data_IF_905214876571
#
_entry.id   IF_905214876571
#
_cell.length_a   1.000
_cell.length_b   1.000
_cell.length_c   1.000
_cell.angle_alpha   90.00
_cell.angle_beta   90.00
_cell.angle_gamma   90.00
#
_symmetry.space_group_name_H-M   'P 1'
#
loop_
_entity.id
_entity.type
_entity.pdbx_description
1 polymer ?
#
# COMPACT_ATOMS: atom_id res chain seq x y z
N UNK A 1 -8.07 -23.74 -28.87
CA UNK A 1 -8.10 -23.09 -27.92
C UNK A 1 -9.20 -22.03 -27.24
N UNK A 2 -9.70 -21.95 -26.54
CA UNK A 2 -10.78 -21.09 -25.38
C UNK A 2 -9.94 -20.16 -26.10
N UNK A 3 -10.98 -18.61 -26.82
CA UNK A 3 -10.40 -17.92 -27.23
C UNK A 3 -9.95 -16.74 -26.18
N UNK A 4 -9.71 -16.80 -24.85
CA UNK A 4 -9.96 -16.40 -23.82
C UNK A 4 -8.17 -15.87 -23.67
N UNK A 5 -8.59 -14.72 -23.39
CA UNK A 5 -6.86 -13.72 -23.18
C UNK A 5 -6.49 -14.40 -21.36
N UNK A 6 -4.53 -14.53 -21.27
CA UNK A 6 -4.36 -14.94 -19.78
C UNK A 6 -4.99 -13.88 -19.03
N UNK A 7 -5.37 -12.91 -18.81
CA UNK A 7 -5.92 -11.69 -17.80
C UNK A 7 -6.93 -12.64 -17.47
N UNK A 8 -8.05 -13.10 -18.47
CA UNK A 8 -9.28 -13.65 -17.93
C UNK A 8 -9.38 -14.94 -17.57
N UNK A 9 -8.30 -15.88 -17.91
CA UNK A 9 -8.70 -16.82 -17.34
C UNK A 9 -7.62 -16.69 -15.31
N UNK A 10 -7.00 -15.64 -15.52
CA UNK A 10 -6.41 -15.34 -14.09
C UNK A 10 -7.73 -14.53 -13.33
N UNK A 11 -8.89 -13.64 -14.14
CA UNK A 11 -10.02 -13.30 -13.02
C UNK A 11 -10.66 -14.18 -12.97
N UNK A 12 -10.91 -15.17 -13.98
CA UNK A 12 -12.19 -16.45 -13.22
C UNK A 12 -11.40 -17.40 -12.13
N UNK A 13 -10.34 -17.77 -12.43
CA UNK A 13 -9.73 -18.18 -11.01
C UNK A 13 -9.46 -17.50 -9.69
N UNK A 14 -9.32 -16.59 -9.90
CA UNK A 14 -9.87 -16.10 -8.76
C UNK A 14 -11.27 -15.67 -8.40
N UNK A 15 -12.04 -15.26 -9.16
CA UNK A 15 -13.32 -15.50 -8.99
C UNK A 15 -13.84 -16.96 -8.21
N UNK A 16 -13.19 -18.04 -8.88
CA UNK A 16 -13.65 -19.26 -8.49
C UNK A 16 -13.46 -19.63 -7.03
N UNK A 17 -12.11 -18.66 -6.72
CA UNK A 17 -11.60 -18.97 -5.25
C UNK A 17 -12.75 -18.22 -4.26
N UNK A 18 -13.88 -17.65 -4.41
CA UNK A 18 -14.62 -16.81 -3.40
C UNK A 18 -15.74 -18.00 -3.24
N UNK A 19 -16.01 -18.15 -1.96
CA UNK A 19 -16.79 -19.10 -0.98
C UNK A 19 -17.56 -18.02 -0.43
N UNK A 20 -19.19 -17.95 -0.36
CA UNK A 20 -20.05 -17.32 0.56
C UNK A 20 -20.39 -18.08 1.21
N UNK A 21 -20.11 -17.67 2.50
CA UNK A 21 -20.64 -18.51 3.52
C UNK A 21 -21.31 -17.36 4.42
N UNK A 22 -22.44 -17.95 5.11
CA UNK A 22 -23.35 -17.15 5.90
C UNK A 22 -22.95 -17.04 7.27
N UNK A 23 -23.05 -15.84 7.94
CA UNK A 23 -22.66 -15.42 9.33
C UNK A 23 -23.14 -16.52 10.11
N UNK A 24 -24.90 -15.79 10.02
CA UNK A 24 -26.18 -17.33 10.54
C UNK A 24 -25.19 -18.82 10.50
N UNK A 25 -25.24 -19.37 9.32
CA UNK A 25 -24.18 -20.42 9.32
C UNK A 25 -23.19 -20.53 10.37
N UNK A 26 -22.83 -19.81 10.49
CA UNK A 26 -20.99 -20.02 11.09
C UNK A 26 -21.81 -19.76 12.85
N UNK A 27 -22.84 -19.43 13.35
CA UNK A 27 -23.39 -19.46 14.77
C UNK A 27 -23.17 -17.44 15.09
N UNK A 28 -22.77 -16.75 14.53
CA UNK A 28 -22.60 -15.38 14.85
C UNK A 28 -24.13 -14.86 14.56
N UNK A 29 -24.84 -15.03 15.78
CA UNK A 29 -26.60 -13.71 16.07
C UNK A 29 -26.32 -12.84 16.90
N UNK A 30 -25.32 -12.04 17.28
CA UNK A 30 -25.63 -10.81 17.33
C UNK A 30 -24.74 -10.05 16.75
N UNK A 31 -25.03 -8.21 16.39
CA UNK A 31 -24.54 -7.50 15.53
C UNK A 31 -23.21 -7.33 15.84
N UNK A 32 -23.21 -7.26 17.01
CA UNK A 32 -21.76 -6.76 17.47
C UNK A 32 -20.61 -8.19 17.47
N UNK A 33 -20.99 -9.08 17.39
CA UNK A 33 -20.06 -10.49 17.14
C UNK A 33 -19.72 -9.74 15.67
N UNK A 34 -20.68 -10.12 14.81
CA UNK A 34 -20.58 -10.05 13.42
C UNK A 34 -19.88 -8.59 12.88
N UNK A 35 -19.77 -7.09 13.44
CA UNK A 35 -19.41 -6.56 13.66
C UNK A 35 -17.38 -6.57 13.90
N UNK A 36 -17.43 -7.09 15.02
CA UNK A 36 -15.82 -7.77 15.29
C UNK A 36 -15.32 -9.01 13.86
N UNK A 37 -16.04 -10.17 13.98
CA UNK A 37 -15.66 -10.94 12.71
C UNK A 37 -15.39 -9.85 11.48
N UNK A 38 -16.23 -9.15 11.22
CA UNK A 38 -15.95 -8.16 9.74
C UNK A 38 -14.61 -7.30 10.05
N UNK A 39 -14.43 -7.03 11.01
CA UNK A 39 -13.02 -5.92 11.37
C UNK A 39 -12.01 -7.28 11.20
N UNK A 40 -12.03 -7.99 11.96
CA UNK A 40 -10.99 -8.99 11.84
C UNK A 40 -10.39 -9.70 10.11
N UNK A 41 -11.71 -9.42 9.81
CA UNK A 41 -11.51 -10.36 8.42
C UNK A 41 -11.19 -9.00 7.53
N UNK A 42 -11.37 -8.11 7.50
CA UNK A 42 -10.73 -6.48 7.21
C UNK A 42 -10.02 -5.99 7.83
N UNK A 43 -9.56 -6.11 8.76
CA UNK A 43 -7.90 -5.40 9.22
C UNK A 43 -7.43 -6.95 9.68
N UNK A 44 -6.59 -7.55 8.34
CA UNK A 44 -5.47 -8.51 8.51
C UNK A 44 -4.63 -7.60 8.43
N UNK A 45 -3.75 -7.24 9.44
CA UNK A 45 -2.57 -6.45 9.60
C UNK A 45 -1.56 -6.78 8.73
N UNK A 46 -1.97 -8.44 7.93
CA UNK A 46 -0.78 -8.94 7.37
C UNK A 46 -0.96 -9.13 5.98
N UNK A 47 -2.19 -8.57 5.32
CA UNK A 47 -2.52 -8.53 3.71
C UNK A 47 -1.22 -8.64 3.07
N UNK A 48 -0.57 -9.78 2.48
CA UNK A 48 0.34 -9.85 1.72
C UNK A 48 0.13 -9.29 0.90
N UNK A 49 -0.67 -8.71 0.28
CA UNK A 49 -0.41 -8.01 -1.39
C UNK A 49 -0.50 -6.03 -0.84
N UNK A 50 -1.44 -5.96 0.33
CA UNK A 50 -1.03 -4.35 0.97
C UNK A 50 0.54 -3.90 1.29
N UNK A 51 0.99 -5.23 1.80
CA UNK A 51 2.89 -5.36 2.31
C UNK A 51 3.65 -5.11 0.97
N UNK A 52 3.36 -6.13 -0.14
CA UNK A 52 3.96 -5.74 -1.63
C UNK A 52 3.61 -4.59 -1.94
N UNK A 53 2.77 -4.25 -2.35
CA UNK A 53 2.18 -2.43 -2.90
C UNK A 53 2.73 -1.85 -2.01
N UNK A 54 2.77 -1.89 -1.04
CA UNK A 54 3.94 -0.24 -0.08
C UNK A 54 5.00 -0.83 -0.46
N UNK A 55 5.49 -2.22 -0.63
CA UNK A 55 6.81 -2.48 -0.91
C UNK A 55 7.94 -1.97 -2.33
N UNK A 56 6.64 -2.00 -3.26
CA UNK A 56 6.28 -1.44 -5.07
C UNK A 56 6.55 -0.03 -4.95
N UNK A 57 5.70 0.58 -4.25
CA UNK A 57 5.67 2.47 -4.00
C UNK A 57 6.94 2.59 -3.50
N UNK A 58 7.69 2.04 -2.29
CA UNK A 58 8.71 2.22 -2.08
C UNK A 58 9.92 2.80 -2.59
N UNK A 59 9.86 1.32 -3.43
CA UNK A 59 11.06 1.01 -4.58
C UNK A 59 10.86 2.23 -5.65
N UNK A 60 9.54 2.54 -5.95
CA UNK A 60 9.42 3.55 -7.06
C UNK A 60 9.69 4.66 -6.66
N UNK A 61 9.31 5.18 -5.39
CA UNK A 61 9.34 6.36 -5.14
C UNK A 61 10.97 6.76 -4.84
N UNK A 62 11.71 5.78 -4.21
CA UNK A 62 13.23 5.58 -4.27
C UNK A 62 13.65 6.01 -5.48
N UNK A 63 13.65 5.00 -6.42
CA UNK A 63 14.42 5.55 -7.97
C UNK A 63 13.70 6.71 -8.20
N UNK A 64 12.45 7.48 -8.16
CA UNK A 64 12.19 8.82 -8.58
C UNK A 64 13.08 9.57 -7.85
N UNK A 65 13.83 9.57 -6.58
CA UNK A 65 14.39 10.26 -5.94
C UNK A 65 15.73 10.03 -6.37
N UNK A 66 16.63 9.21 -6.82
CA UNK A 66 17.41 9.28 -7.25
C UNK A 66 17.82 10.08 -8.67
N UNK A 67 16.93 9.74 -9.33
CA UNK A 67 17.03 10.37 -10.08
C UNK A 67 16.62 12.41 -10.40
N UNK A 68 16.92 12.48 -9.18
CA UNK A 68 16.38 13.92 -8.89
C UNK A 68 17.98 14.59 -8.95
N UNK A 69 17.96 15.81 -9.43
CA UNK A 69 19.95 16.17 -9.60
C UNK A 69 20.34 16.66 -7.99
N UNK A 70 20.96 16.56 -7.56
CA UNK A 70 21.82 16.49 -6.06
C UNK A 70 21.32 17.56 -5.38
N UNK A 71 20.80 18.87 -6.05
CA UNK A 71 20.79 20.08 -4.90
C UNK A 71 19.17 19.52 -4.17
N UNK A 72 18.13 18.55 -5.49
CA UNK A 72 16.72 18.39 -5.28
C UNK A 72 16.88 17.38 -3.87
N UNK A 73 17.65 16.44 -3.91
CA UNK A 73 18.21 15.12 -3.16
C UNK A 73 17.93 15.94 -1.48
N UNK A 74 18.97 16.72 -1.62
CA UNK A 74 19.71 16.90 -0.58
C UNK A 74 18.60 18.10 0.04
N UNK A 75 17.85 19.02 -0.29
CA UNK A 75 16.75 19.52 0.08
C UNK A 75 15.57 18.54 0.59
N UNK A 76 15.47 17.22 0.20
CA UNK A 76 14.43 16.34 0.47
C UNK A 76 15.03 15.65 2.02
N UNK A 77 16.58 15.57 1.33
CA UNK A 77 16.97 14.80 2.90
C UNK A 77 16.99 15.95 4.32
N UNK A 78 17.42 17.28 3.90
CA UNK A 78 17.85 17.78 4.76
C UNK A 78 16.02 18.03 5.69
N UNK A 79 14.78 18.32 4.69
CA UNK A 79 13.53 18.51 5.49
C UNK A 79 12.83 17.52 5.85
N UNK A 80 12.78 15.98 5.94
CA UNK A 80 12.59 15.23 6.54
C UNK A 80 13.61 14.15 6.99
N UNK A 81 15.08 14.20 6.82
CA UNK A 81 15.73 13.29 7.69
C UNK A 81 16.15 13.95 8.87
N UNK A 82 16.58 15.80 8.70
CA UNK A 82 17.16 16.95 9.47
C UNK A 82 16.39 17.62 10.13
N UNK A 83 15.02 17.48 9.66
CA UNK A 83 14.20 18.08 10.14
C UNK A 83 14.16 19.42 10.07
N UNK A 84 14.80 20.23 9.24
CA UNK A 84 14.84 21.82 8.83
C UNK A 84 14.15 21.87 8.04
N UNK A 85 13.55 23.69 8.69
CA UNK A 85 12.53 23.91 7.56
C UNK A 85 13.14 24.66 5.87
N UNK A 86 12.02 24.86 5.17
CA UNK A 86 12.54 25.45 4.06
C UNK A 86 13.63 26.62 3.94
N UNK A 87 13.68 27.32 4.98
CA UNK A 87 14.48 28.68 5.60
C UNK A 87 15.41 27.93 5.45
N UNK A 88 15.99 27.18 6.70
CA UNK A 88 16.89 26.40 7.18
C UNK A 88 17.62 26.32 5.47
N UNK A 89 16.93 25.18 5.37
CA UNK A 89 17.62 24.29 4.33
C UNK A 89 18.38 25.02 3.27
N UNK A 90 17.51 26.67 2.60
CA UNK A 90 18.06 27.51 1.68
C UNK A 90 19.11 28.21 2.13
N UNK A 91 19.54 28.17 3.60
CA UNK A 91 20.70 28.63 4.17
C UNK A 91 21.54 27.69 4.02
N UNK A 92 21.84 26.66 4.77
CA UNK A 92 22.81 26.00 4.15
C UNK A 92 23.03 25.56 2.80
N UNK A 93 22.69 25.71 2.37
CA UNK A 93 22.83 25.30 0.35
C UNK A 93 23.06 26.97 -0.47
N UNK A 94 23.33 27.65 0.73
CA UNK A 94 23.59 29.03 0.17
C UNK A 94 22.55 29.79 -0.98
N UNK A 95 21.04 29.60 -1.11
CA UNK A 95 20.55 30.32 -1.47
C UNK A 95 19.88 31.62 -1.26
N UNK A 96 20.24 31.72 0.12
CA UNK A 96 19.31 32.94 0.49
C UNK A 96 19.97 33.42 1.92
#
# INVERSE_FOLDING_TARGET
ELGIDLEQVYRTKQMSSISFISLEELGVSSRDEKEKLLNYLINNEDDALTMTKLKELREAMAEAIKQLPEKERLVISLYYLDELTMKETGKVLGIT
#
